data_IF_336126201568
#
_entry.id   IF_336126201568
#
_cell.length_a   1.000
_cell.length_b   1.000
_cell.length_c   1.000
_cell.angle_alpha   90.00
_cell.angle_beta   90.00
_cell.angle_gamma   90.00
#
_symmetry.space_group_name_H-M   'P 1'
#
loop_
_entity.id
_entity.type
_entity.pdbx_description
1 polymer ?
#
# COMPACT_ATOMS: atom_id res chain seq x y z
N UNK A 1 14.86 -13.09 -0.75
CA UNK A 1 14.47 -13.17 0.22
C UNK A 1 12.83 -13.36 -0.44
N UNK A 2 12.22 -14.02 0.67
CA UNK A 2 10.96 -14.62 0.29
C UNK A 2 9.70 -14.02 0.57
N UNK A 3 8.73 -13.48 -0.21
CA UNK A 3 7.47 -12.65 0.08
C UNK A 3 7.12 -12.77 1.63
N UNK A 4 7.06 -14.02 1.88
CA UNK A 4 6.87 -14.08 3.42
C UNK A 4 7.48 -13.61 4.76
N UNK A 5 8.81 -13.30 4.44
CA UNK A 5 9.96 -12.92 5.07
C UNK A 5 9.95 -11.42 4.92
N UNK A 6 9.30 -11.14 3.31
CA UNK A 6 9.49 -9.55 3.22
C UNK A 6 7.26 -9.10 3.72
N UNK A 7 6.76 -9.70 3.61
CA UNK A 7 5.56 -9.42 4.17
C UNK A 7 5.52 -9.21 6.21
N UNK A 8 6.40 -9.84 7.17
CA UNK A 8 6.48 -9.58 8.23
C UNK A 8 7.49 -8.63 8.55
N UNK A 9 8.36 -7.90 7.52
CA UNK A 9 9.09 -6.80 7.55
C UNK A 9 8.42 -5.75 7.15
N UNK A 10 7.49 -5.44 6.33
CA UNK A 10 6.74 -4.54 5.82
C UNK A 10 5.56 -4.45 7.15
N UNK A 11 5.39 -5.43 7.34
CA UNK A 11 3.98 -5.24 8.44
C UNK A 11 4.60 -4.57 9.84
N UNK A 12 5.73 -5.34 10.23
CA UNK A 12 6.40 -4.15 11.08
C UNK A 12 6.76 -2.69 11.11
N UNK A 13 7.51 -2.51 9.63
CA UNK A 13 7.68 -1.25 9.62
C UNK A 13 6.26 -0.34 9.38
N UNK A 14 5.41 -0.88 8.83
CA UNK A 14 4.01 -0.01 9.19
C UNK A 14 3.51 -0.02 10.36
N UNK A 15 3.10 -0.92 11.22
CA UNK A 15 2.56 -0.80 12.33
C UNK A 15 3.60 -0.30 13.59
N UNK A 16 4.90 -0.59 13.33
CA UNK A 16 5.83 -0.38 14.39
C UNK A 16 6.69 0.91 13.81
N UNK A 17 6.94 0.68 12.56
CA UNK A 17 8.58 1.26 12.18
C UNK A 17 7.90 3.02 11.54
N UNK A 18 8.79 3.25 10.37
CA UNK A 18 8.59 4.54 9.71
C UNK A 18 7.24 5.11 9.33
N UNK A 19 6.69 3.61 9.29
CA UNK A 19 4.84 3.75 8.53
C UNK A 19 4.16 4.38 9.85
N UNK A 20 4.39 4.15 10.97
CA UNK A 20 3.44 5.27 11.93
C UNK A 20 3.11 6.48 11.70
N UNK A 21 4.75 7.22 11.02
CA UNK A 21 4.81 8.67 10.92
C UNK A 21 3.77 8.73 9.82
N UNK A 22 3.14 8.29 8.90
CA UNK A 22 2.32 8.64 8.10
C UNK A 22 1.10 8.35 8.29
N UNK A 23 0.77 7.59 9.00
CA UNK A 23 -0.50 6.84 9.52
C UNK A 23 -0.87 6.17 10.75
N UNK A 24 -1.45 6.22 11.87
CA UNK A 24 -1.66 5.03 12.59
C UNK A 24 -2.34 3.80 12.59
N UNK A 25 -1.39 3.23 11.78
CA UNK A 25 -1.48 1.29 11.16
C UNK A 25 -2.13 1.00 12.86
N UNK A 26 -2.98 0.64 12.77
CA UNK A 26 -3.91 -0.40 13.66
C UNK A 26 -4.06 -1.57 14.06
N UNK A 27 -4.63 -1.84 12.64
CA UNK A 27 -4.95 -3.42 12.26
C UNK A 27 -4.26 -4.45 11.11
N UNK A 28 -4.19 -5.56 11.15
CA UNK A 28 -3.11 -6.15 10.23
C UNK A 28 -4.23 -7.34 9.80
N UNK A 29 -4.15 -7.72 8.49
CA UNK A 29 -4.27 -9.33 8.36
C UNK A 29 -3.75 -10.02 7.84
N UNK A 30 -3.48 -10.94 7.81
CA UNK A 30 -2.99 -12.20 6.59
C UNK A 30 -4.11 -13.02 5.73
N UNK A 31 -3.91 -13.23 4.73
CA UNK A 31 -4.66 -13.71 3.82
C UNK A 31 -6.03 -13.51 3.45
N UNK A 32 -6.14 -11.99 3.59
CA UNK A 32 -7.51 -11.17 3.37
C UNK A 32 -7.94 -11.38 2.19
N UNK A 33 -9.63 -11.94 2.34
CA UNK A 33 -10.36 -11.92 1.23
C UNK A 33 -11.13 -10.89 0.79
N UNK A 34 -10.97 -10.60 -0.38
CA UNK A 34 -11.22 -9.20 -0.95
C UNK A 34 -12.31 -9.84 -2.45
N UNK A 35 -13.47 -9.99 -2.16
CA UNK A 35 -14.85 -10.52 -3.60
C UNK A 35 -13.71 -11.79 -3.94
N UNK A 36 -13.08 -12.10 -4.78
CA UNK A 36 -13.07 -13.29 -6.05
C UNK A 36 -11.50 -13.12 -5.44
N UNK A 37 -10.57 -12.37 -4.28
CA UNK A 37 -8.86 -12.22 -4.89
C UNK A 37 -8.78 -12.85 -3.06
N UNK A 38 -7.49 -13.71 -2.98
CA UNK A 38 -7.15 -13.28 -1.35
C UNK A 38 -5.45 -12.72 -1.33
N UNK A 39 -5.72 -11.50 -0.39
CA UNK A 39 -4.89 -10.91 -0.79
C UNK A 39 -3.63 -11.52 0.46
N UNK A 40 -2.40 -11.26 0.17
CA UNK A 40 -1.35 -12.17 0.91
C UNK A 40 -1.68 -11.45 2.55
N UNK A 41 -1.74 -10.03 2.58
CA UNK A 41 -1.54 -8.94 3.43
C UNK A 41 -2.73 -7.79 3.39
N UNK A 42 -3.53 -7.43 4.71
CA UNK A 42 -4.19 -6.07 4.54
C UNK A 42 -3.72 -5.28 5.74
N UNK A 43 -3.44 -4.00 6.09
CA UNK A 43 -3.16 -3.05 6.83
C UNK A 43 -4.17 -1.96 6.54
N UNK A 44 -4.47 -1.77 8.00
CA UNK A 44 -5.55 -0.62 8.18
C UNK A 44 -5.07 0.59 8.92
N UNK A 45 -4.92 1.70 8.33
CA UNK A 45 -5.12 2.88 9.52
C UNK A 45 -5.55 3.68 9.42
N UNK A 46 -5.62 4.54 10.35
CA UNK A 46 -6.28 6.04 10.62
C UNK A 46 -5.51 7.15 10.77
N UNK A 47 -5.64 8.39 9.77
CA UNK A 47 -4.96 9.15 9.41
C UNK A 47 -5.10 10.27 10.36
N UNK A 48 -4.60 10.98 11.16
CA UNK A 48 -4.58 12.09 12.03
C UNK A 48 -3.95 13.18 11.39
N UNK A 49 -4.62 14.09 11.35
CA UNK A 49 -3.19 15.21 10.78
C UNK A 49 -2.81 15.89 11.94
N UNK A 50 -1.21 15.67 12.03
CA UNK A 50 -0.57 15.67 12.83
C UNK A 50 0.05 17.95 12.66
N UNK A 51 -0.57 18.81 13.46
CA UNK A 51 -0.49 19.96 13.32
C UNK A 51 0.61 20.28 14.94
N UNK A 52 1.81 21.37 14.05
CA UNK A 52 2.10 22.39 15.50
C UNK A 52 1.53 22.27 16.83
N UNK A 53 1.56 22.41 18.07
CA UNK A 53 1.07 22.60 18.84
C UNK A 53 -0.29 23.53 19.14
N UNK A 54 0.05 24.65 18.28
CA UNK A 54 -1.38 25.80 18.12
C UNK A 54 -2.51 25.61 17.17
N UNK A 55 -1.57 24.55 16.47
CA UNK A 55 -2.29 24.28 14.94
C UNK A 55 -3.22 22.98 15.39
N UNK A 56 -2.96 22.14 17.02
CA UNK A 56 -3.70 21.45 16.75
C UNK A 56 -5.46 21.35 17.80
N UNK A 57 -5.48 22.59 18.21
CA UNK A 57 -6.87 22.78 18.71
C UNK A 57 -7.54 23.37 17.37
N UNK A 58 -7.23 23.50 16.52
CA UNK A 58 -7.82 24.14 15.27
C UNK A 58 -8.26 22.57 14.34
N UNK A 59 -7.13 21.86 13.95
CA UNK A 59 -7.55 20.82 13.26
C UNK A 59 -8.13 19.34 14.24
N UNK A 60 -8.63 19.67 15.64
CA UNK A 60 -9.08 19.22 15.97
C UNK A 60 -10.73 18.90 15.58
N UNK A 61 -11.12 20.61 15.34
CA UNK A 61 -12.25 20.60 14.92
C UNK A 61 -12.81 20.43 13.50
N UNK A 62 -11.95 20.63 12.68
CA UNK A 62 -12.57 20.86 11.37
C UNK A 62 -11.53 19.46 10.19
N UNK A 63 -11.08 18.47 10.79
CA UNK A 63 -10.44 17.84 9.82
C UNK A 63 -10.62 16.34 10.31
N UNK A 64 -11.34 15.98 9.39
CA UNK A 64 -12.16 14.56 10.04
C UNK A 64 -10.65 13.45 9.36
N UNK A 65 -11.02 12.35 10.49
CA UNK A 65 -9.77 11.24 10.55
C UNK A 65 -10.36 10.40 9.51
N UNK A 66 -9.60 10.18 8.62
CA UNK A 66 -9.87 9.10 7.57
C UNK A 66 -8.94 8.40 7.66
N UNK A 67 -9.46 6.88 6.56
CA UNK A 67 -8.82 5.45 6.64
C UNK A 67 -7.95 5.42 5.36
N UNK A 68 -6.86 5.09 5.64
CA UNK A 68 -5.96 4.11 4.69
C UNK A 68 -5.61 2.95 4.58
N UNK A 69 -5.66 2.56 3.42
CA UNK A 69 -5.30 0.75 3.18
C UNK A 69 -4.20 0.79 3.09
N UNK A 70 -3.29 -0.50 3.17
CA UNK A 70 -2.31 -1.21 2.46
C UNK A 70 -2.51 -2.84 2.18
N UNK A 71 -2.89 -3.01 1.00
CA UNK A 71 -2.72 -4.59 0.25
C UNK A 71 -1.08 -4.66 -0.16
N UNK A 72 -1.09 -6.16 0.35
CA UNK A 72 -0.14 -6.94 -0.50
C UNK A 72 -0.77 -8.23 -1.71
N UNK A 73 -0.19 -8.41 -2.63
CA UNK A 73 -0.68 -9.33 -3.27
C UNK A 73 0.47 -9.73 -4.25
N UNK A 74 0.83 -10.97 -4.39
CA UNK A 74 2.22 -11.92 -5.04
C UNK A 74 1.94 -12.80 -6.49
N UNK A 75 0.30 -13.15 -6.02
CA UNK A 75 -0.36 -14.34 -6.84
C UNK A 75 0.49 -13.80 -8.31
N UNK A 76 0.20 -12.29 -8.91
CA UNK A 76 0.20 -12.46 -10.15
C UNK A 76 1.17 -11.17 -10.15
N UNK A 77 2.49 -11.58 -10.41
CA UNK A 77 3.71 -11.18 -10.66
C UNK A 77 3.55 -10.44 -12.14
N UNK A 78 3.11 -11.27 -12.90
CA UNK A 78 2.83 -10.19 -14.42
C UNK A 78 1.58 -9.22 -14.57
N UNK A 79 0.99 -8.83 -13.52
CA UNK A 79 0.08 -8.17 -13.72
C UNK A 79 -1.07 -8.50 -14.73
N UNK A 80 -1.53 -9.74 -14.65
CA UNK A 80 -2.56 -10.38 -15.98
C UNK A 80 -4.05 -9.31 -15.61
N UNK A 81 -4.23 -9.62 -14.07
CA UNK A 81 -5.62 -9.15 -12.95
C UNK A 81 -5.70 -8.12 -12.67
N UNK A 82 -4.64 -7.22 -13.10
CA UNK A 82 -4.45 -5.98 -12.26
C UNK A 82 -5.41 -4.90 -12.72
N UNK A 83 -6.21 -5.04 -13.70
CA UNK A 83 -7.68 -3.62 -13.82
C UNK A 83 -8.46 -4.65 -12.74
N UNK A 84 -8.44 -5.93 -12.43
CA UNK A 84 -9.80 -6.33 -11.78
C UNK A 84 -9.14 -6.15 -10.01
N UNK A 85 -8.02 -6.54 -9.75
CA UNK A 85 -7.09 -6.13 -8.11
C UNK A 85 -7.79 -4.73 -8.10
N UNK A 86 -7.45 -3.82 -9.30
CA UNK A 86 -7.61 -2.34 -8.78
C UNK A 86 -9.21 -1.96 -8.59
N UNK A 87 -9.96 -2.52 -9.48
CA UNK A 87 -11.79 -2.64 -9.42
C UNK A 87 -11.97 -3.01 -7.77
N UNK A 88 -11.27 -4.01 -7.62
CA UNK A 88 -12.04 -4.87 -5.81
C UNK A 88 -11.56 -3.46 -5.18
N UNK A 89 -10.17 -3.06 -5.15
CA UNK A 89 -10.02 -2.34 -4.01
C UNK A 89 -10.49 -1.09 -4.34
N UNK A 90 -10.68 -0.18 -5.24
CA UNK A 90 -11.54 0.98 -5.48
C UNK A 90 -12.85 0.87 -4.91
N UNK A 91 -13.58 -0.22 -5.26
CA UNK A 91 -15.01 -0.68 -4.67
C UNK A 91 -15.14 -0.52 -3.11
N UNK A 92 -14.05 -1.44 -2.37
CA UNK A 92 -13.75 -1.54 -1.09
C UNK A 92 -13.34 -0.16 -0.51
N UNK A 93 -12.36 0.66 -1.48
CA UNK A 93 -12.27 2.17 -0.23
C UNK A 93 -13.96 3.06 -0.46
N UNK A 94 -14.43 3.10 -1.44
CA UNK A 94 -16.02 3.49 -1.41
C UNK A 94 -16.78 3.08 -0.15
N UNK A 95 -16.68 2.03 -0.27
CA UNK A 95 -17.96 1.47 0.47
C UNK A 95 -17.62 1.23 1.99
N UNK A 96 -16.27 1.34 2.72
CA UNK A 96 -15.82 1.51 4.04
C UNK A 96 -15.26 3.14 3.86
N UNK A 97 -15.45 3.92 2.74
CA UNK A 97 -14.83 5.60 3.19
C UNK A 97 -13.55 5.47 3.61
N UNK A 98 -12.67 5.03 2.97
CA UNK A 98 -11.35 4.63 2.98
C UNK A 98 -10.70 6.14 1.58
N UNK A 99 -9.68 7.00 2.49
CA UNK A 99 -9.30 7.96 1.23
C UNK A 99 -8.56 7.46 0.17
N UNK A 100 -7.64 6.58 0.84
CA UNK A 100 -6.98 6.12 -0.23
C UNK A 100 -6.02 4.74 -0.03
N UNK A 101 -4.91 4.02 -1.28
CA UNK A 101 -4.63 2.23 -0.91
C UNK A 101 -3.66 2.59 -1.22
N UNK A 102 -2.45 1.78 -0.37
CA UNK A 102 -1.53 0.87 -1.67
C UNK A 102 -1.63 -0.47 -1.81
N UNK A 103 -1.70 -0.89 -2.91
CA UNK A 103 -0.91 -1.79 -3.48
C UNK A 103 0.72 -2.00 -3.62
N UNK A 104 1.23 -3.08 -2.64
CA UNK A 104 2.53 -3.53 -3.24
C UNK A 104 2.14 -4.84 -3.40
N UNK A 105 3.18 -5.51 -4.86
CA UNK A 105 3.40 -6.36 -5.44
C UNK A 105 4.66 -7.02 -5.68
N UNK A 106 4.62 -7.65 -4.25
CA UNK A 106 6.05 -8.47 -4.01
C UNK A 106 6.28 -9.40 -4.90
N UNK A 107 7.20 -9.88 -5.67
CA UNK A 107 8.00 -11.00 -6.50
C UNK A 107 9.35 -11.53 -6.51
N UNK A 108 9.56 -12.46 -6.08
CA UNK A 108 10.60 -13.34 -5.86
C UNK A 108 11.87 -13.57 -6.74
N UNK A 109 11.73 -12.50 -7.82
CA UNK A 109 12.54 -12.63 -9.16
C UNK A 109 12.04 -11.21 -9.59
N UNK A 110 12.35 -10.78 -10.88
CA UNK A 110 12.32 -9.71 -11.51
C UNK A 110 11.07 -9.69 -12.61
N UNK A 111 10.29 -8.19 -12.23
CA UNK A 111 9.17 -8.03 -13.27
C UNK A 111 9.68 -7.76 -14.46
N UNK A 112 8.71 -8.45 -15.59
CA UNK A 112 8.89 -8.03 -17.21
C UNK A 112 8.64 -6.19 -17.05
N UNK A 113 9.44 -6.03 -18.35
CA UNK A 113 9.56 -4.59 -19.00
C UNK A 113 7.87 -4.24 -18.99
N UNK A 114 7.15 -4.73 -19.21
CA UNK A 114 5.89 -4.87 -19.60
C UNK A 114 5.17 -4.75 -18.10
N UNK A 115 4.79 -5.19 -17.31
CA UNK A 115 4.62 -5.00 -15.72
C UNK A 115 5.47 -3.69 -15.46
N UNK A 116 6.78 -3.54 -15.17
CA UNK A 116 6.53 -2.37 -15.11
C UNK A 116 6.45 -0.93 -15.17
N UNK A 117 5.85 -1.10 -16.84
CA UNK A 117 5.56 -0.14 -17.57
C UNK A 117 4.21 0.32 -17.56
N UNK A 118 3.25 -0.66 -17.37
CA UNK A 118 2.12 -0.92 -16.85
C UNK A 118 1.90 0.10 -15.59
N UNK A 119 2.83 -0.34 -14.37
CA UNK A 119 2.69 0.20 -13.17
C UNK A 119 2.93 1.81 -13.17
N UNK A 120 4.19 2.21 -14.26
CA UNK A 120 4.65 3.34 -14.16
C UNK A 120 3.69 4.54 -15.24
N UNK A 121 3.27 3.55 -15.85
CA UNK A 121 1.90 4.75 -16.60
C UNK A 121 0.42 4.36 -16.30
N UNK A 122 0.30 3.91 -14.84
CA UNK A 122 -0.96 4.47 -13.98
C UNK A 122 -0.77 5.29 -13.06
N UNK A 123 -2.11 6.28 -13.42
CA UNK A 123 -2.81 7.13 -12.89
C UNK A 123 -3.90 7.27 -11.99
N UNK A 124 -3.80 6.21 -11.22
CA UNK A 124 -4.90 6.00 -10.32
C UNK A 124 -4.80 7.58 -9.36
N UNK A 125 -5.65 7.96 -8.99
CA UNK A 125 -5.64 9.16 -7.72
C UNK A 125 -5.31 8.72 -6.44
N UNK A 126 -6.21 7.17 -6.28
CA UNK A 126 -6.88 6.77 -5.07
C UNK A 126 -5.88 5.52 -4.63
N UNK A 127 -5.38 4.90 -5.50
CA UNK A 127 -4.39 4.03 -5.67
C UNK A 127 -2.97 3.79 -5.93
N UNK A 128 -2.27 3.66 -4.92
CA UNK A 128 -0.57 3.76 -5.15
C UNK A 128 -0.11 1.97 -5.29
N UNK A 129 0.78 2.53 -6.38
CA UNK A 129 0.85 0.61 -6.83
C UNK A 129 2.62 0.54 -7.02
N UNK A 130 2.70 -0.40 -6.21
CA UNK A 130 4.19 -0.61 -6.40
C UNK A 130 5.11 -2.04 -6.28
N UNK A 131 5.70 -2.50 -7.28
CA UNK A 131 6.13 -3.58 -7.92
C UNK A 131 7.70 -3.57 -6.48
N UNK A 132 7.76 -5.17 -6.35
CA UNK A 132 8.81 -4.93 -4.98
C UNK A 132 9.46 -6.57 -5.52
N UNK A 133 10.77 -6.19 -6.27
CA UNK A 133 11.69 -6.60 -6.50
C UNK A 133 12.57 -8.12 -5.23
N UNK A 134 12.05 -8.95 -4.72
CA UNK A 134 12.81 -9.45 -3.57
C UNK A 134 13.79 -9.94 -3.81
N UNK A 135 14.71 -10.28 -5.64
CA UNK A 135 15.86 -10.71 -5.73
C UNK A 135 17.04 -9.70 -5.89
N UNK A 136 16.59 -8.51 -6.06
CA UNK A 136 17.84 -7.42 -6.11
C UNK A 136 17.31 -6.14 -5.12
N UNK A 137 16.40 -6.15 -4.55
CA UNK A 137 16.04 -5.23 -3.82
C UNK A 137 15.44 -3.68 -4.88
N UNK A 138 14.71 -3.87 -5.75
CA UNK A 138 13.99 -2.83 -6.68
C UNK A 138 13.05 -2.68 -6.59
N UNK A 139 12.31 -1.32 -6.43
CA UNK A 139 11.13 -0.65 -6.29
C UNK A 139 10.82 0.12 -7.19
N UNK A 140 10.16 -0.40 -7.84
CA UNK A 140 9.15 0.56 -8.95
C UNK A 140 7.50 0.81 -8.68
N UNK A 141 7.55 2.03 -8.50
CA UNK A 141 6.04 2.98 -8.28
C UNK A 141 5.53 2.96 -9.10
N UNK A 142 4.43 3.78 -9.26
CA UNK A 142 3.46 4.58 -9.98
C UNK A 142 4.08 6.03 -9.85
N UNK A 143 3.73 6.52 -11.24
CA UNK A 143 4.18 8.31 -11.03
C UNK A 143 3.01 8.93 -9.43
N UNK A 144 2.22 7.89 -9.34
CA UNK A 144 0.85 8.89 -8.93
C UNK A 144 1.40 9.56 -7.58
N UNK A 145 0.72 10.32 -6.99
CA UNK A 145 1.21 11.15 -5.23
C UNK A 145 1.61 9.88 -4.56
N UNK A 146 0.86 8.88 -4.13
CA UNK A 146 0.73 8.10 -3.33
C UNK A 146 1.89 6.79 -3.81
N UNK A 147 2.00 6.53 -4.86
CA UNK A 147 2.99 5.48 -5.24
C UNK A 147 4.52 6.22 -5.06
N UNK A 148 4.70 7.74 -5.12
CA UNK A 148 5.94 8.01 -4.70
C UNK A 148 5.95 7.86 -2.89
N UNK A 149 5.54 8.77 -2.29
CA UNK A 149 5.50 8.70 -1.07
C UNK A 149 5.67 6.96 -0.48
N UNK A 150 5.10 5.83 -0.87
CA UNK A 150 5.01 4.90 -0.43
C UNK A 150 6.41 3.89 -0.73
N UNK A 151 7.25 4.48 -1.81
CA UNK A 151 8.40 4.01 -1.91
C UNK A 151 9.34 3.86 -0.40
N UNK A 152 9.39 4.78 0.47
CA UNK A 152 10.50 5.06 1.46
C UNK A 152 9.37 4.32 2.43
N UNK A 153 8.64 3.44 2.39
CA UNK A 153 7.59 2.31 3.83
C UNK A 153 7.99 0.84 3.49
N UNK A 154 7.53 1.28 1.78
CA UNK A 154 7.67 -0.42 1.70
C UNK A 154 9.21 -0.83 1.24
N UNK A 155 10.31 -0.26 1.54
CA UNK A 155 11.69 -0.98 1.13
C UNK A 155 12.00 -1.53 2.30
N UNK A 156 11.42 -2.91 2.61
CA UNK A 156 11.82 -3.79 4.23
C UNK A 156 12.92 -4.81 3.41
N UNK A 157 14.07 -4.02 3.26
CA UNK A 157 15.34 -5.19 2.48
C UNK A 157 16.09 -5.54 3.46
N UNK A 158 16.58 -4.83 4.51
CA UNK A 158 17.26 -4.70 5.11
C UNK A 158 17.03 -5.55 6.37
#
# INVERSE_FOLDING_TARGET
MTVKDYLVKLEHNLMVGGGRWVADFNESFWEYPLEDLSFDMFISATMRPKGFALSRWVSWLNIPNYHVACFAYSQDPELKHLYEILTAISKFLKEREFAWAWLVIPHEGSFSRKARAMVESNDSREIGIALVDLSCGEVVSASSHWGRRMTRFIRCFR
#
